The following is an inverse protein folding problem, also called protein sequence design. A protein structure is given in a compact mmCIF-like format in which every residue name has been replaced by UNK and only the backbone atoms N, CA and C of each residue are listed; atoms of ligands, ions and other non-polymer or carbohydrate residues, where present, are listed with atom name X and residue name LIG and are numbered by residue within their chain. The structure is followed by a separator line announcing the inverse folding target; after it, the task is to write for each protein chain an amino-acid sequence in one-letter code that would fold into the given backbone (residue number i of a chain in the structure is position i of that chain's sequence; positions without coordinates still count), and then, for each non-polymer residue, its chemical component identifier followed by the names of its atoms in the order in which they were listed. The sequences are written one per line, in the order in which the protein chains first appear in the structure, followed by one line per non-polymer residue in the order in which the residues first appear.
data_IF_497852513936
#
_entry.id   IF_497852513936
#
_cell.length_a   1.000
_cell.length_b   1.000
_cell.length_c   1.000
_cell.angle_alpha   90.00
_cell.angle_beta   90.00
_cell.angle_gamma   90.00
#
_symmetry.space_group_name_H-M   'P 1'
#
loop_
_entity.id
_entity.type
_entity.pdbx_description
1 polymer ?
#
# COMPACT_ATOMS: atom_id res chain seq x y z
N UNK A 1 -42.81 -58.62 -15.36
CA UNK A 1 -42.88 -57.46 -15.16
C UNK A 1 -41.94 -56.35 -14.49
N UNK A 2 -40.50 -56.89 -15.28
CA UNK A 2 -39.27 -56.18 -14.89
C UNK A 2 -39.69 -54.47 -15.29
N UNK A 3 -39.25 -53.75 -14.34
CA UNK A 3 -39.24 -52.21 -14.70
C UNK A 3 -38.15 -51.70 -15.04
N UNK A 4 -37.50 -51.05 -16.26
CA UNK A 4 -36.65 -50.52 -16.51
C UNK A 4 -35.83 -49.58 -15.31
N UNK A 5 -34.28 -49.96 -15.26
CA UNK A 5 -33.19 -49.17 -14.58
C UNK A 5 -33.01 -47.86 -15.77
N UNK A 6 -33.27 -46.79 -15.18
CA UNK A 6 -32.54 -45.21 -15.27
C UNK A 6 -30.91 -45.24 -15.38
N UNK A 7 -30.76 -45.51 -16.53
CA UNK A 7 -29.32 -44.94 -16.49
C UNK A 7 -29.22 -43.47 -16.53
N UNK A 8 -27.82 -43.59 -15.86
CA UNK A 8 -27.80 -41.82 -16.05
C UNK A 8 -26.94 -40.92 -17.01
N UNK A 9 -27.76 -39.84 -17.69
CA UNK A 9 -27.28 -39.67 -18.50
C UNK A 9 -25.74 -38.93 -18.54
N UNK A 10 -25.34 -39.38 -19.61
CA UNK A 10 -23.56 -38.80 -19.25
C UNK A 10 -23.98 -37.35 -19.57
N UNK A 11 -23.59 -36.73 -18.67
CA UNK A 11 -23.58 -35.18 -19.18
C UNK A 11 -22.18 -34.72 -20.07
N UNK A 12 -22.93 -34.29 -21.85
CA UNK A 12 -22.00 -33.98 -22.77
C UNK A 12 -21.05 -33.05 -22.32
N UNK A 13 -19.76 -33.80 -22.72
CA UNK A 13 -18.49 -33.01 -22.19
C UNK A 13 -18.66 -31.54 -23.28
N UNK A 14 -19.62 -31.02 -23.60
CA UNK A 14 -20.09 -29.70 -23.96
C UNK A 14 -20.65 -28.50 -23.07
N UNK A 15 -21.58 -29.31 -22.55
CA UNK A 15 -21.54 -28.90 -21.11
C UNK A 15 -20.73 -28.68 -19.78
N UNK A 16 -20.60 -29.57 -19.70
CA UNK A 16 -18.87 -29.75 -18.57
C UNK A 16 -18.18 -28.39 -18.75
N UNK A 17 -17.88 -28.01 -20.10
CA UNK A 17 -16.84 -27.42 -20.94
C UNK A 17 -17.60 -25.93 -20.82
N UNK A 18 -18.94 -25.81 -21.10
CA UNK A 18 -19.60 -24.14 -20.49
C UNK A 18 -19.64 -24.07 -19.47
N UNK A 19 -19.80 -24.76 -18.25
CA UNK A 19 -19.81 -25.00 -17.20
C UNK A 19 -18.50 -24.40 -16.45
N UNK A 20 -17.55 -24.65 -17.13
CA UNK A 20 -15.76 -24.46 -16.97
C UNK A 20 -16.02 -22.76 -17.24
N UNK A 21 -16.08 -22.89 -18.43
CA UNK A 21 -15.82 -21.37 -19.29
C UNK A 21 -16.92 -20.55 -18.38
N UNK A 22 -18.29 -20.92 -18.18
CA UNK A 22 -18.86 -19.59 -17.43
C UNK A 22 -18.34 -19.86 -16.06
N UNK A 23 -17.81 -20.38 -15.11
CA UNK A 23 -16.76 -20.31 -13.79
C UNK A 23 -15.81 -19.69 -14.16
N UNK A 24 -14.98 -19.65 -15.40
CA UNK A 24 -13.75 -19.30 -15.95
C UNK A 24 -14.28 -17.86 -16.19
N UNK A 25 -14.88 -17.32 -16.89
CA UNK A 25 -15.83 -16.25 -17.00
C UNK A 25 -16.16 -15.22 -15.34
N UNK A 26 -16.48 -15.74 -14.85
CA UNK A 26 -17.02 -15.46 -13.54
C UNK A 26 -15.98 -14.85 -12.75
N UNK A 27 -14.63 -15.64 -12.91
CA UNK A 27 -13.43 -15.23 -12.46
C UNK A 27 -12.97 -14.21 -13.18
N UNK A 28 -13.36 -13.79 -14.24
CA UNK A 28 -12.51 -13.12 -15.16
C UNK A 28 -13.73 -11.47 -15.29
N UNK A 29 -14.61 -11.83 -14.71
CA UNK A 29 -14.80 -10.43 -14.16
C UNK A 29 -15.17 -9.58 -13.41
N UNK A 30 -14.55 -10.45 -12.39
CA UNK A 30 -14.18 -9.89 -11.11
C UNK A 30 -13.16 -8.62 -11.38
N UNK A 31 -11.70 -9.17 -12.62
CA UNK A 31 -11.15 -8.07 -12.58
C UNK A 31 -11.49 -6.90 -13.08
N UNK A 32 -12.64 -6.29 -13.80
CA UNK A 32 -13.42 -5.71 -14.55
C UNK A 32 -13.51 -4.45 -13.62
N UNK A 33 -13.67 -4.57 -12.58
CA UNK A 33 -14.49 -3.57 -11.34
C UNK A 33 -13.23 -2.49 -11.16
N UNK A 34 -12.25 -1.76 -12.46
CA UNK A 34 -11.68 -0.49 -12.75
C UNK A 34 -12.40 0.70 -12.41
N UNK A 35 -13.51 0.89 -11.50
CA UNK A 35 -13.95 2.10 -11.33
C UNK A 35 -12.95 3.15 -10.89
N UNK A 36 -12.19 4.18 -10.44
CA UNK A 36 -12.32 5.30 -10.43
C UNK A 36 -12.46 5.65 -8.70
N UNK A 37 -11.44 6.02 -7.97
CA UNK A 37 -12.08 6.59 -6.47
C UNK A 37 -13.79 6.69 -6.73
N UNK A 38 -14.16 6.18 -5.46
CA UNK A 38 -16.01 6.19 -5.76
C UNK A 38 -16.03 6.87 -4.27
N UNK A 39 -16.72 7.84 -4.21
CA UNK A 39 -16.89 8.79 -2.96
C UNK A 39 -17.75 8.09 -1.96
N UNK A 40 -18.84 7.49 -2.63
CA UNK A 40 -19.88 6.25 -2.28
C UNK A 40 -19.17 5.66 -1.38
N UNK A 41 -18.19 4.68 -1.47
CA UNK A 41 -17.76 3.72 -1.09
C UNK A 41 -16.76 4.30 0.05
N UNK A 42 -15.74 5.17 -0.51
CA UNK A 42 -15.41 6.49 0.86
C UNK A 42 -16.24 6.84 2.16
N UNK A 43 -17.29 7.42 1.75
CA UNK A 43 -18.37 8.02 2.63
C UNK A 43 -19.49 5.96 3.60
N UNK A 44 -19.14 5.29 2.95
CA UNK A 44 -19.74 3.88 3.51
C UNK A 44 -18.35 4.12 4.49
N UNK A 45 -17.17 3.82 3.93
CA UNK A 45 -16.03 3.10 5.23
C UNK A 45 -15.84 4.63 6.09
N UNK A 46 -16.52 5.33 5.86
CA UNK A 46 -16.46 6.91 7.15
C UNK A 46 -17.29 6.35 8.60
N UNK A 47 -18.47 5.31 7.88
CA UNK A 47 -19.60 5.25 9.44
C UNK A 47 -18.62 4.43 9.86
N UNK A 48 -18.09 3.38 9.86
CA UNK A 48 -17.22 2.60 10.72
C UNK A 48 -16.28 3.08 11.00
N UNK A 49 -15.53 4.48 11.05
CA UNK A 49 -14.66 5.40 11.47
C UNK A 49 -14.97 6.17 12.14
N UNK A 50 -16.42 6.81 12.00
CA UNK A 50 -17.00 7.80 12.75
C UNK A 50 -17.06 7.92 14.48
N UNK A 51 -17.41 6.23 15.09
CA UNK A 51 -17.08 6.54 16.38
C UNK A 51 -16.06 6.61 16.80
N UNK A 52 -14.71 6.36 16.24
CA UNK A 52 -13.40 6.63 16.56
C UNK A 52 -12.63 7.84 16.36
N UNK A 53 -13.77 8.71 15.58
CA UNK A 53 -13.05 10.51 15.57
C UNK A 53 -12.48 11.12 16.44
N UNK A 54 -12.63 10.85 17.67
CA UNK A 54 -11.82 11.28 18.39
C UNK A 54 -10.30 11.14 18.73
N UNK A 55 -9.70 9.81 18.21
CA UNK A 55 -8.39 9.15 18.22
C UNK A 55 -8.06 9.48 16.47
N UNK A 56 -8.81 9.66 16.08
CA UNK A 56 -8.38 9.54 14.51
C UNK A 56 -7.99 11.26 14.33
N UNK A 57 -9.07 12.47 14.64
CA UNK A 57 -8.40 13.79 14.77
C UNK A 57 -7.42 13.88 15.82
N UNK A 58 -7.25 13.00 17.19
CA UNK A 58 -5.32 13.03 17.49
C UNK A 58 -4.94 12.85 16.36
N UNK A 59 -4.62 11.45 16.03
CA UNK A 59 -3.72 11.50 15.20
C UNK A 59 -3.20 11.79 13.99
N UNK A 60 -4.15 12.63 13.17
CA UNK A 60 -3.79 14.13 12.79
C UNK A 60 -3.71 14.84 12.74
N UNK A 61 -3.68 15.47 14.08
CA UNK A 61 -3.31 16.67 14.83
C UNK A 61 -1.88 16.27 15.29
N UNK A 62 -1.38 14.94 15.81
CA UNK A 62 0.00 14.82 15.94
C UNK A 62 0.80 14.60 14.63
N UNK A 63 -0.15 14.32 13.39
CA UNK A 63 1.08 14.19 12.38
C UNK A 63 1.06 15.82 11.64
N UNK A 64 0.13 16.60 11.76
CA UNK A 64 1.03 18.16 11.44
C UNK A 64 1.72 18.58 12.83
N UNK A 65 2.08 17.78 13.42
CA UNK A 65 3.03 18.39 14.87
C UNK A 65 4.29 17.26 14.27
N UNK A 66 4.22 16.26 13.96
CA UNK A 66 5.43 15.94 13.62
C UNK A 66 5.56 16.33 11.98
N UNK A 67 5.11 16.64 11.00
CA UNK A 67 4.88 17.31 9.67
C UNK A 67 6.38 18.73 10.09
N UNK A 68 5.39 19.52 11.15
CA UNK A 68 5.99 20.69 11.58
C UNK A 68 7.30 20.76 12.03
N UNK A 69 7.71 19.29 13.07
CA UNK A 69 9.05 19.30 13.08
C UNK A 69 10.53 18.60 12.66
N UNK A 70 9.85 17.27 11.98
CA UNK A 70 10.75 17.61 10.59
C UNK A 70 10.98 18.77 9.93
N UNK A 71 10.22 19.62 9.36
CA UNK A 71 10.64 20.84 8.62
C UNK A 71 11.41 21.58 9.63
N UNK A 72 11.34 21.53 10.61
CA UNK A 72 12.47 22.60 11.60
C UNK A 72 13.63 22.10 11.80
N UNK A 73 13.77 21.09 11.71
CA UNK A 73 15.21 20.58 11.63
C UNK A 73 16.52 21.02 10.67
N UNK A 74 16.00 21.03 9.62
CA UNK A 74 16.84 21.61 9.06
C UNK A 74 16.99 23.13 9.15
N UNK A 75 16.18 24.04 9.36
CA UNK A 75 15.96 25.73 9.90
C UNK A 75 16.72 25.39 11.24
N UNK A 76 16.96 24.68 12.23
CA UNK A 76 18.45 24.20 13.35
C UNK A 76 19.39 24.19 13.13
N UNK A 77 19.48 23.10 12.06
CA UNK A 77 20.54 22.88 11.50
C UNK A 77 21.66 24.30 11.01
N UNK A 78 20.59 25.19 9.99
CA UNK A 78 20.91 26.08 9.34
C UNK A 78 21.64 26.94 10.34
N UNK A 79 20.74 27.44 11.12
CA UNK A 79 20.92 28.71 13.01
C UNK A 79 22.54 27.92 13.43
N UNK A 80 22.44 26.69 13.90
CA UNK A 80 23.37 26.33 14.60
C UNK A 80 24.88 26.50 13.27
N UNK A 81 24.86 26.31 12.87
CA UNK A 81 25.70 26.54 11.43
C UNK A 81 26.40 27.91 11.50
N UNK A 82 25.51 28.85 10.95
CA UNK A 82 25.17 30.46 10.59
C UNK A 82 25.46 31.13 11.96
N UNK A 83 25.07 30.63 12.93
CA UNK A 83 25.07 31.88 14.26
C UNK A 83 25.85 30.64 15.16
N UNK A 84 25.69 29.69 15.57
CA UNK A 84 25.95 29.29 17.21
C UNK A 84 27.34 28.72 17.00
N UNK A 85 28.20 28.21 15.55
CA UNK A 85 29.69 27.97 15.54
C UNK A 85 30.26 29.02 15.24
N UNK A 86 30.01 30.10 14.34
CA UNK A 86 30.56 32.02 14.35
C UNK A 86 30.87 32.38 15.72
N UNK A 87 29.62 32.48 16.53
CA UNK A 87 29.75 32.77 17.85
C UNK A 87 31.03 32.71 19.09
N UNK A 88 31.46 31.35 18.55
CA UNK A 88 32.04 30.66 19.90
C UNK A 88 31.74 30.79 21.30
N UNK A 89 30.45 31.10 21.38
CA UNK A 89 29.96 30.77 22.97
C UNK A 89 29.10 29.49 22.67
N UNK A 90 30.20 28.69 24.19
CA UNK A 90 29.95 27.24 23.85
C UNK A 90 28.50 26.90 24.47
N UNK A 91 28.13 27.96 25.18
CA UNK A 91 26.62 28.02 26.17
C UNK A 91 25.12 27.80 25.14
N UNK A 92 25.54 28.69 23.83
CA UNK A 92 24.89 29.27 22.48
C UNK A 92 24.63 27.96 21.67
N UNK A 93 25.59 27.47 21.35
CA UNK A 93 25.84 25.83 20.95
C UNK A 93 25.40 24.65 21.58
N UNK A 94 26.07 24.65 23.08
CA UNK A 94 24.74 23.85 23.60
C UNK A 94 23.68 23.57 23.83
N UNK A 95 22.95 24.53 23.87
CA UNK A 95 21.61 25.74 23.36
C UNK A 95 20.90 24.99 21.96
N UNK A 96 21.93 25.03 21.21
CA UNK A 96 21.00 24.25 20.22
C UNK A 96 21.08 23.41 19.88
N UNK A 97 22.37 22.41 20.17
CA UNK A 97 22.41 20.60 20.20
C UNK A 97 21.50 20.25 20.89
N UNK A 98 20.63 20.78 22.83
CA UNK A 98 20.12 20.41 23.31
C UNK A 98 18.58 20.32 22.36
N UNK A 99 18.17 21.79 21.93
CA UNK A 99 17.24 21.76 21.13
C UNK A 99 17.00 21.06 19.59
N UNK A 100 17.94 20.81 19.32
CA UNK A 100 17.90 19.78 18.17
C UNK A 100 17.55 18.53 18.80
N UNK A 101 18.22 18.24 19.55
CA UNK A 101 18.17 17.33 20.15
C UNK A 101 16.69 16.32 20.72
N UNK A 102 16.60 17.62 21.26
CA UNK A 102 14.75 17.65 21.90
C UNK A 102 14.27 17.40 20.58
N UNK A 103 13.72 17.88 19.67
CA UNK A 103 13.26 18.19 18.29
C UNK A 103 13.43 16.58 18.22
N UNK A 104 14.17 15.88 17.81
CA UNK A 104 14.46 14.84 17.48
C UNK A 104 14.02 13.76 17.68
N UNK A 105 14.01 14.07 19.68
CA UNK A 105 13.06 12.90 20.58
C UNK A 105 12.08 13.48 20.61
N UNK A 106 11.68 14.07 20.43
CA UNK A 106 9.73 15.13 20.21
C UNK A 106 9.33 14.36 19.27
N UNK A 107 10.18 14.67 17.74
CA UNK A 107 9.34 13.96 16.28
C UNK A 107 9.32 12.51 16.54
N UNK A 108 10.64 11.93 17.06
CA UNK A 108 10.13 10.39 17.48
C UNK A 108 9.02 9.83 18.33
N UNK A 109 9.29 10.31 19.22
CA UNK A 109 8.04 10.12 20.27
C UNK A 109 6.33 10.66 19.68
N UNK A 110 6.39 11.39 19.77
CA UNK A 110 4.88 11.85 18.60
C UNK A 110 4.55 11.09 17.36
N UNK A 111 5.88 10.59 16.64
CA UNK A 111 5.58 9.72 15.67
C UNK A 111 5.15 8.56 15.76
N UNK A 112 5.64 7.67 17.02
CA UNK A 112 5.28 6.78 17.78
C UNK A 112 3.50 6.77 18.19
N UNK A 113 3.86 7.85 18.63
CA UNK A 113 2.03 8.14 19.60
C UNK A 113 1.01 7.94 18.06
N UNK A 114 1.56 8.72 17.17
CA UNK A 114 0.56 8.86 15.90
C UNK A 114 0.33 7.57 14.92
N UNK A 115 1.39 6.88 15.03
CA UNK A 115 1.18 5.48 14.34
C UNK A 115 0.40 4.42 14.98
N UNK A 116 0.84 4.24 16.57
CA UNK A 116 0.09 3.48 17.84
C UNK A 116 -1.20 4.05 17.39
N UNK A 117 -1.92 5.29 17.45
CA UNK A 117 -2.98 5.36 17.66
C UNK A 117 -3.35 5.15 16.25
N UNK A 118 -3.29 5.28 15.35
CA UNK A 118 -3.85 5.53 13.81
C UNK A 118 -3.65 3.97 13.81
N UNK A 119 -2.82 2.96 14.24
CA UNK A 119 -2.99 1.27 14.00
C UNK A 119 -4.23 0.79 15.02
N UNK A 120 -4.37 1.69 16.37
CA UNK A 120 -5.66 1.07 17.25
C UNK A 120 -7.16 1.69 16.08
N UNK A 121 -7.47 3.21 15.86
CA UNK A 121 -8.33 3.48 14.93
C UNK A 121 -8.67 2.17 14.08
N UNK A 122 -7.91 2.00 12.94
CA UNK A 122 -7.66 0.92 12.16
C UNK A 122 -8.44 -0.23 13.23
N UNK A 123 -7.58 -1.21 13.34
CA UNK A 123 -7.68 -1.80 14.21
C UNK A 123 -9.25 -2.10 14.69
N UNK A 124 -9.42 -0.98 15.31
CA UNK A 124 -11.22 -1.25 16.03
C UNK A 124 -12.44 -0.76 14.78
N UNK A 125 -12.08 -0.22 14.13
CA UNK A 125 -13.01 0.20 12.97
C UNK A 125 -13.16 -0.84 12.24
N UNK A 126 -12.16 -2.04 11.70
CA UNK A 126 -12.26 -3.59 11.00
C UNK A 126 -12.86 -4.21 12.17
N UNK A 127 -12.74 -4.09 13.21
CA UNK A 127 -13.37 -4.73 13.99
C UNK A 127 -14.75 -4.51 14.14
N UNK A 128 -15.25 -3.41 13.78
CA UNK A 128 -16.52 -3.22 13.46
C UNK A 128 -17.30 -3.65 12.33
N UNK A 129 -16.49 -3.70 11.69
CA UNK A 129 -17.29 -3.42 10.19
C UNK A 129 -16.83 -5.35 9.99
N UNK A 130 -15.71 -6.16 9.94
CA UNK A 130 -15.93 -7.77 10.65
C UNK A 130 -17.25 -8.17 11.33
N UNK A 131 -17.59 -7.84 12.53
CA UNK A 131 -18.68 -7.68 13.08
C UNK A 131 -19.97 -7.41 11.92
N UNK A 132 -19.91 -6.38 11.48
CA UNK A 132 -21.05 -6.02 10.86
C UNK A 132 -21.34 -7.43 9.77
N UNK A 133 -20.57 -7.53 8.78
CA UNK A 133 -20.41 -8.70 8.08
C UNK A 133 -20.35 -10.05 8.42
N UNK A 134 -20.21 -10.43 9.73
CA UNK A 134 -20.40 -11.65 10.00
C UNK A 134 -21.89 -11.71 10.81
N UNK A 135 -22.28 -10.64 11.28
CA UNK A 135 -23.59 -10.52 11.76
C UNK A 135 -24.71 -10.35 10.53
N UNK A 136 -24.55 -10.01 9.47
CA UNK A 136 -24.90 -10.03 8.38
C UNK A 136 -24.88 -11.49 7.56
N UNK A 137 -24.19 -11.91 7.52
CA UNK A 137 -23.62 -13.52 7.19
C UNK A 137 -24.95 -14.48 7.54
N UNK A 138 -25.27 -14.10 9.23
CA UNK A 138 -25.88 -15.06 9.74
C UNK A 138 -27.98 -15.13 9.66
N UNK A 139 -27.80 -13.82 9.34
CA UNK A 139 -29.40 -12.99 8.69
C UNK A 139 -29.53 -13.34 7.40
N UNK A 140 -28.57 -14.73 6.86
CA UNK A 140 -28.92 -14.93 5.17
C UNK A 140 -29.63 -16.38 5.42
N UNK A 141 -30.53 -16.74 4.27
CA UNK A 141 -31.12 -18.36 4.34
C UNK A 141 -29.84 -18.76 3.62
N UNK A 142 -30.15 -20.20 4.23
CA UNK A 142 -29.69 -21.29 3.82
C UNK A 142 -29.14 -21.44 2.29
N UNK A 143 -30.43 -21.14 1.49
CA UNK A 143 -30.20 -20.95 -0.47
C UNK A 143 -29.12 -19.63 -0.71
N UNK A 144 -28.62 -18.65 -0.04
CA UNK A 144 -27.73 -17.98 0.22
C UNK A 144 -25.86 -18.50 -0.29
N UNK A 145 -25.84 -19.19 0.54
CA UNK A 145 -24.87 -20.40 1.21
C UNK A 145 -24.57 -21.32 -0.14
N UNK A 146 -25.73 -22.04 -0.54
CA UNK A 146 -25.58 -22.83 -1.68
C UNK A 146 -25.17 -22.19 -2.97
N UNK A 147 -25.45 -20.99 -3.32
CA UNK A 147 -25.16 -20.25 -4.24
C UNK A 147 -23.86 -19.52 -4.13
N UNK A 148 -22.97 -19.59 -2.84
CA UNK A 148 -21.91 -18.66 -2.63
C UNK A 148 -20.60 -19.57 -2.44
N UNK A 149 -19.15 -19.64 -2.66
CA UNK A 149 -18.62 -20.20 -2.38
C UNK A 149 -17.85 -20.12 -0.96
N UNK A 150 -17.94 -20.86 -0.27
CA UNK A 150 -17.50 -20.54 1.26
C UNK A 150 -16.14 -19.73 1.26
N UNK A 151 -15.31 -20.26 0.38
CA UNK A 151 -13.77 -19.61 0.50
C UNK A 151 -14.15 -18.39 0.36
N UNK A 152 -14.77 -17.90 -0.71
CA UNK A 152 -14.80 -16.28 -1.12
C UNK A 152 -15.68 -15.46 -0.17
N UNK A 153 -16.41 -15.78 0.87
CA UNK A 153 -17.41 -15.67 1.76
C UNK A 153 -16.40 -14.70 2.84
N UNK A 154 -15.56 -16.31 3.06
CA UNK A 154 -14.34 -16.05 4.22
C UNK A 154 -13.14 -14.98 3.71
N UNK A 155 -12.66 -14.98 2.36
CA UNK A 155 -11.77 -14.36 2.15
C UNK A 155 -12.27 -12.47 2.15
N UNK A 156 -13.73 -12.52 2.00
CA UNK A 156 -13.79 -11.02 1.80
C UNK A 156 -14.20 -10.66 3.88
N UNK A 157 -14.60 -11.61 4.36
CA UNK A 157 -14.10 -11.35 6.12
C UNK A 157 -13.04 -11.28 6.38
N UNK A 158 -12.16 -11.25 5.96
CA UNK A 158 -10.57 -11.60 6.54
C UNK A 158 -9.88 -10.36 5.36
N UNK A 159 -9.42 -10.93 4.43
CA UNK A 159 -8.03 -10.49 3.38
C UNK A 159 -8.96 -9.54 3.05
N UNK A 160 -10.03 -8.92 2.24
CA UNK A 160 -10.90 -7.76 1.87
C UNK A 160 -10.93 -7.08 3.05
N UNK A 161 -11.51 -7.06 4.32
CA UNK A 161 -11.85 -6.28 5.12
C UNK A 161 -9.72 -6.33 5.81
N UNK A 162 -8.91 -6.47 5.97
CA UNK A 162 -7.22 -6.21 6.24
C UNK A 162 -6.78 -5.42 5.34
N UNK A 163 -7.39 -5.28 3.86
CA UNK A 163 -6.58 -4.91 3.06
C UNK A 163 -7.33 -3.23 3.22
N UNK A 164 -8.32 -2.89 3.77
CA UNK A 164 -8.64 -1.72 4.16
C UNK A 164 -8.56 -1.08 4.85
N UNK A 165 -7.85 -1.71 5.96
CA UNK A 165 -7.53 -1.48 7.65
C UNK A 165 -5.89 -0.79 6.84
N UNK A 166 -5.33 -1.08 5.95
CA UNK A 166 -3.92 -0.97 5.58
C UNK A 166 -3.97 0.15 4.75
N UNK A 167 -4.70 0.12 4.17
CA UNK A 167 -4.82 1.34 3.25
C UNK A 167 -5.28 2.40 4.04
N UNK A 168 -6.32 2.33 5.41
CA UNK A 168 -6.74 3.46 5.99
C UNK A 168 -5.48 4.19 6.93
N UNK A 169 -4.97 2.72 7.52
CA UNK A 169 -3.68 2.98 8.79
C UNK A 169 -2.53 3.54 7.93
N UNK A 170 -2.36 2.70 6.81
CA UNK A 170 -0.70 3.15 6.14
C UNK A 170 -0.94 4.40 5.11
N UNK A 171 -2.28 4.17 4.38
CA UNK A 171 -2.13 4.91 2.95
C UNK A 171 -3.12 6.15 3.24
N UNK A 172 -3.88 6.18 3.15
CA UNK A 172 -4.55 7.83 2.95
C UNK A 172 -4.14 8.79 4.16
N UNK A 173 -4.23 8.76 5.10
CA UNK A 173 -3.31 9.60 6.81
C UNK A 173 -1.89 9.83 6.06
N UNK A 174 -1.48 8.74 6.18
CA UNK A 174 -0.15 9.55 5.73
C UNK A 174 -0.02 10.04 4.72
N UNK A 175 -0.53 9.57 3.76
CA UNK A 175 -0.32 10.60 2.25
C UNK A 175 -0.79 12.04 2.60
N UNK A 176 -1.74 12.24 3.24
CA UNK A 176 -2.52 13.54 3.93
C UNK A 176 -0.95 14.57 4.20
N UNK A 177 -0.28 13.79 5.25
CA UNK A 177 1.05 13.94 6.24
C UNK A 177 2.05 14.54 5.32
N UNK A 178 2.31 13.77 4.18
CA UNK A 178 3.66 13.76 3.23
C UNK A 178 3.32 14.62 1.92
N UNK A 179 1.73 15.21 1.62
CA UNK A 179 1.19 16.07 1.15
C UNK A 179 1.61 17.48 2.12
N UNK A 180 1.38 17.40 3.13
CA UNK A 180 1.27 18.91 3.80
C UNK A 180 2.90 18.95 4.13
N UNK A 181 3.93 17.85 4.23
CA UNK A 181 5.21 18.01 4.57
C UNK A 181 5.59 18.88 3.42
N UNK A 182 5.13 18.05 1.95
CA UNK A 182 5.99 18.43 0.95
C UNK A 182 5.40 20.12 0.73
N UNK A 183 4.16 20.18 0.85
CA UNK A 183 4.11 21.88 0.43
C UNK A 183 4.85 22.39 1.67
N UNK A 184 5.26 22.02 2.74
CA UNK A 184 5.62 23.00 3.93
C UNK A 184 7.38 23.18 3.36
N UNK A 185 7.79 21.68 2.42
CA UNK A 185 9.53 21.88 2.01
C UNK A 185 9.43 23.10 1.19
N UNK A 186 8.78 23.25 0.07
CA UNK A 186 8.17 23.99 -0.80
C UNK A 186 8.34 25.51 -0.33
N UNK A 187 7.47 25.62 0.21
CA UNK A 187 7.01 27.32 1.39
C UNK A 187 8.63 27.44 1.76
N UNK A 188 9.39 26.24 2.43
CA UNK A 188 10.37 26.93 3.31
C UNK A 188 11.65 27.41 2.55
N UNK A 189 11.79 25.95 1.52
CA UNK A 189 12.84 26.53 0.35
C UNK A 189 13.23 27.64 -0.04
N UNK A 190 11.83 28.18 -0.70
CA UNK A 190 11.46 29.50 -1.57
C UNK A 190 11.64 30.72 -0.75
N UNK A 191 11.07 30.26 1.08
CA UNK A 191 11.20 31.40 1.88
C UNK A 191 12.68 31.71 2.36
N UNK A 192 13.70 30.52 2.57
CA UNK A 192 14.83 30.28 2.31
C UNK A 192 15.99 31.36 1.14
N UNK A 193 15.88 30.72 -0.27
CA UNK A 193 16.26 32.19 -1.04
C UNK A 193 15.47 31.16 -1.93
N UNK A 194 14.50 32.16 -3.13
CA UNK A 194 13.78 31.57 -3.91
C UNK A 194 14.76 31.41 -5.37
N UNK A 195 15.58 31.11 -5.55
CA UNK A 195 16.76 31.44 -6.92
C UNK A 195 17.16 30.18 -6.68
N UNK A 196 17.68 29.79 -5.24
CA UNK A 196 18.28 28.02 -5.12
C UNK A 196 17.02 27.26 -5.40
N UNK A 197 15.90 27.81 -4.73
CA UNK A 197 14.73 26.93 -4.61
C UNK A 197 14.39 26.74 -6.47
N UNK A 198 14.88 27.60 -6.92
CA UNK A 198 14.13 27.33 -9.00
C UNK A 198 15.53 26.82 -9.71
N UNK A 199 16.74 26.31 -8.80
CA UNK A 199 17.43 25.46 -9.35
C UNK A 199 17.24 24.23 -8.85
N UNK A 200 16.49 24.22 -7.96
CA UNK A 200 16.41 22.84 -7.31
C UNK A 200 14.77 22.29 -7.84
N UNK A 201 14.09 23.02 -7.98
CA UNK A 201 13.07 22.34 -8.83
C UNK A 201 13.20 22.18 -10.63
N UNK A 202 13.78 23.25 -11.26
CA UNK A 202 14.49 22.32 -12.58
C UNK A 202 15.21 21.60 -12.26
N UNK A 203 15.16 20.76 -11.63
CA UNK A 203 16.41 19.26 -11.56
C UNK A 203 14.68 18.28 -11.55
N UNK A 204 13.56 18.72 -10.80
CA UNK A 204 12.05 17.76 -10.93
C UNK A 204 11.97 16.99 -12.04
N UNK A 205 11.77 18.31 -13.02
CA UNK A 205 11.45 17.80 -14.77
C UNK A 205 12.29 16.49 -15.01
N UNK A 206 13.31 16.68 -15.31
CA UNK A 206 14.28 15.51 -15.21
C UNK A 206 13.86 14.19 -14.65
N UNK A 207 13.96 14.35 -12.88
CA UNK A 207 13.57 13.45 -12.18
C UNK A 207 12.25 12.26 -12.97
N UNK A 208 11.70 13.44 -12.77
CA UNK A 208 9.96 12.84 -13.34
C UNK A 208 10.08 12.22 -14.97
N UNK A 209 10.48 12.69 -15.42
CA UNK A 209 10.60 12.02 -17.15
C UNK A 209 11.99 10.54 -17.03
N UNK A 210 12.79 10.57 -15.76
CA UNK A 210 13.62 9.45 -16.14
C UNK A 210 12.67 8.43 -15.17
N UNK A 211 11.79 8.28 -14.11
CA UNK A 211 10.97 7.73 -13.62
C UNK A 211 10.13 7.18 -14.32
N UNK A 212 8.98 7.86 -15.40
CA UNK A 212 8.20 8.00 -15.92
C UNK A 212 8.81 6.98 -17.35
N UNK A 213 9.87 6.78 -17.51
CA UNK A 213 10.83 5.83 -18.37
C UNK A 213 10.52 4.28 -17.60
N UNK A 214 11.46 4.21 -16.64
CA UNK A 214 11.77 3.33 -16.09
C UNK A 214 10.10 2.26 -15.37
N UNK A 215 9.24 3.74 -15.25
CA UNK A 215 7.99 2.73 -14.71
C UNK A 215 7.04 1.15 -15.81
N UNK A 216 7.58 1.92 -17.30
CA UNK A 216 6.91 0.68 -18.25
C UNK A 216 7.89 -0.69 -18.23
N UNK A 217 8.92 -0.60 -18.29
CA UNK A 217 9.55 -2.11 -18.05
C UNK A 217 9.42 -2.55 -16.57
N UNK A 218 9.46 -1.59 -15.41
CA UNK A 218 9.41 -2.20 -14.79
C UNK A 218 7.78 -2.82 -13.84
N UNK A 219 6.78 -2.07 -14.75
CA UNK A 219 5.71 -2.80 -14.84
C UNK A 219 5.34 -4.30 -15.50
N UNK A 220 6.58 -4.36 -16.56
CA UNK A 220 6.29 -5.81 -17.01
C UNK A 220 7.25 -6.55 -16.37
N UNK A 221 8.24 -6.01 -15.91
CA UNK A 221 9.12 -7.31 -15.05
C UNK A 221 8.01 -7.90 -13.82
N UNK A 222 7.51 -7.10 -12.99
CA UNK A 222 6.56 -6.97 -12.20
C UNK A 222 5.34 -8.26 -12.47
N UNK A 223 4.78 -8.08 -13.89
CA UNK A 223 3.83 -8.70 -14.48
C UNK A 223 4.39 -10.07 -14.83
N UNK A 224 5.65 -10.19 -15.72
CA UNK A 224 6.36 -12.00 -15.55
C UNK A 224 6.63 -12.40 -14.23
N UNK A 225 7.15 -11.57 -12.94
CA UNK A 225 7.73 -12.33 -11.63
C UNK A 225 5.82 -12.96 -11.12
N UNK A 226 4.65 -12.63 -10.86
CA UNK A 226 4.00 -13.40 -11.06
C UNK A 226 2.90 -14.14 -11.73
N UNK A 227 3.84 -13.79 -13.31
CA UNK A 227 3.31 -15.40 -14.29
C UNK A 227 3.70 -16.20 -13.46
N UNK A 228 5.61 -15.92 -13.67
CA UNK A 228 6.25 -17.21 -12.21
C UNK A 228 6.15 -17.51 -11.78
N UNK A 229 5.65 -16.82 -10.67
CA UNK A 229 5.15 -17.60 -9.33
C UNK A 229 3.56 -17.99 -9.57
N UNK A 230 2.84 -17.75 -10.11
CA UNK A 230 1.57 -18.98 -10.46
C UNK A 230 1.94 -19.99 -11.02
N UNK A 231 3.01 -19.98 -11.77
CA UNK A 231 3.79 -21.55 -12.83
C UNK A 231 4.16 -22.12 -11.72
N UNK A 232 4.88 -21.76 -10.71
CA UNK A 232 5.85 -22.57 -9.77
C UNK A 232 4.43 -22.84 -8.58
N UNK A 233 3.45 -22.11 -8.12
CA UNK A 233 2.68 -22.32 -7.36
C UNK A 233 1.68 -23.80 -7.70
N UNK A 234 1.77 -23.43 -9.19
CA UNK A 234 1.11 -24.57 -9.59
C UNK A 234 1.68 -26.10 -10.01
N UNK A 235 3.03 -25.59 -10.22
CA UNK A 235 4.06 -27.15 -10.27
C UNK A 235 3.83 -27.81 -8.80
N UNK A 236 4.20 -27.07 -7.55
CA UNK A 236 4.63 -27.36 -6.39
C UNK A 236 2.71 -27.97 -6.01
N UNK A 237 1.98 -27.49 -6.28
CA UNK A 237 0.71 -27.59 -6.00
C UNK A 237 0.15 -29.15 -6.24
N UNK A 238 0.68 -29.10 -7.97
CA UNK A 238 0.47 -30.35 -8.57
C UNK A 238 1.67 -31.94 -8.25
N UNK A 239 2.72 -31.29 -8.00
CA UNK A 239 3.77 -32.22 -7.37
C UNK A 239 3.50 -32.77 -5.62
N UNK A 240 3.35 -31.62 -4.84
CA UNK A 240 2.65 -32.10 -3.42
C UNK A 240 1.18 -33.17 -3.87
N UNK A 241 0.23 -32.69 -4.52
CA UNK A 241 -0.96 -33.32 -4.62
C UNK A 241 -0.72 -34.82 -5.14
N UNK A 242 0.22 -34.89 -6.42
CA UNK A 242 0.54 -35.69 -6.81
C UNK A 242 1.50 -36.55 -6.07
N UNK A 243 2.16 -36.28 -5.05
CA UNK A 243 3.23 -37.06 -4.37
C UNK A 243 3.50 -38.50 -4.25
N UNK A 244 2.44 -39.22 -4.19
CA UNK A 244 1.92 -40.45 -3.98
C UNK A 244 2.61 -41.65 -5.54
N UNK A 245 2.27 -40.98 -6.59
CA UNK A 245 2.03 -41.63 -8.19
C UNK A 245 3.99 -40.92 -7.97
N UNK A 246 4.44 -39.69 -7.82
CA UNK A 246 6.03 -39.53 -7.88
C UNK A 246 6.70 -40.07 -7.40
N UNK A 247 6.69 -40.67 -6.09
CA UNK A 247 7.17 -41.44 -5.43
C UNK A 247 6.87 -43.21 -5.82
N UNK A 248 5.44 -43.81 -6.26
CA UNK A 248 5.51 -44.59 -6.65
C UNK A 248 5.96 -45.33 -8.29
N UNK A 249 6.24 -44.15 -8.97
CA UNK A 249 6.79 -44.24 -10.21
C UNK A 249 8.51 -44.30 -10.01
N UNK A 250 8.97 -43.63 -9.55
CA UNK A 250 10.33 -43.19 -8.86
C UNK A 250 11.16 -41.83 -9.98
N UNK A 251 10.18 -41.05 -9.73
CA UNK A 251 10.18 -39.68 -10.58
C UNK A 251 10.15 -38.29 -9.85
N UNK A 252 10.90 -38.65 -8.68
CA UNK A 252 11.54 -37.95 -7.74
C UNK A 252 12.67 -36.68 -8.25
N UNK A 253 13.64 -37.39 -8.96
CA UNK A 253 14.60 -36.63 -10.18
C UNK A 253 14.05 -35.60 -11.46
N UNK A 254 13.10 -36.32 -12.00
CA UNK A 254 11.99 -35.52 -12.97
C UNK A 254 11.36 -34.52 -12.43
N UNK A 255 10.51 -34.43 -11.30
CA UNK A 255 9.89 -33.52 -10.77
C UNK A 255 10.49 -32.60 -9.73
N UNK A 256 11.84 -32.76 -9.50
CA UNK A 256 13.11 -31.82 -8.93
C UNK A 256 13.28 -31.21 -10.19
N UNK A 257 13.38 -31.67 -11.13
CA UNK A 257 14.68 -31.13 -12.53
C UNK A 257 13.37 -30.31 -13.23
N UNK A 258 11.78 -30.56 -13.28
CA UNK A 258 10.65 -29.38 -13.93
C UNK A 258 10.56 -28.35 -12.40
N UNK A 259 10.56 -28.35 -11.52
CA UNK A 259 10.84 -27.24 -10.31
C UNK A 259 11.94 -26.21 -10.61
N UNK A 260 12.86 -26.82 -9.89
CA UNK A 260 14.13 -25.88 -10.64
C UNK A 260 14.20 -25.78 -11.89
N UNK A 261 13.78 -25.69 -13.30
CA UNK A 261 13.46 -24.97 -14.41
C UNK A 261 12.54 -23.87 -13.83
N UNK A 262 11.55 -24.14 -13.13
CA UNK A 262 10.57 -22.91 -12.87
C UNK A 262 10.84 -21.73 -12.18
N UNK A 263 11.52 -22.55 -11.04
CA UNK A 263 12.42 -22.11 -10.12
C UNK A 263 13.52 -20.88 -10.74
N UNK A 264 14.34 -21.44 -11.63
CA UNK A 264 15.49 -20.29 -12.42
C UNK A 264 14.47 -19.55 -13.36
N UNK A 265 13.56 -19.78 -13.80
CA UNK A 265 12.65 -18.72 -14.61
C UNK A 265 12.27 -17.98 -13.50
N UNK A 266 11.54 -18.02 -12.16
CA UNK A 266 10.94 -17.32 -11.30
C UNK A 266 12.41 -16.08 -11.09
N UNK A 267 13.48 -16.50 -10.79
CA UNK A 267 14.76 -15.82 -10.28
C UNK A 267 14.92 -14.93 -11.22
N UNK A 268 15.03 -15.43 -12.60
CA UNK A 268 15.34 -14.60 -13.76
C UNK A 268 14.53 -13.52 -14.09
N UNK A 269 13.28 -14.03 -13.87
CA UNK A 269 12.41 -12.23 -13.86
C UNK A 269 12.24 -11.61 -12.86
N UNK A 270 12.64 -12.41 -11.30
CA UNK A 270 13.05 -11.75 -10.19
C UNK A 270 14.01 -10.44 -10.68
N UNK A 271 15.46 -11.00 -10.89
CA UNK A 271 16.45 -10.04 -11.31
C UNK A 271 16.43 -9.15 -11.93
N UNK A 272 15.60 -9.16 -13.36
CA UNK A 272 15.09 -8.03 -14.01
C UNK A 272 14.18 -7.08 -13.26
N UNK A 273 13.31 -7.47 -12.21
CA UNK A 273 13.06 -6.47 -11.27
C UNK A 273 13.74 -5.56 -10.36
N UNK A 274 14.57 -6.27 -9.68
CA UNK A 274 15.62 -5.82 -8.92
C UNK A 274 16.44 -5.11 -9.71
N UNK A 275 16.93 -5.13 -11.27
CA UNK A 275 17.78 -4.63 -11.82
C UNK A 275 16.89 -3.02 -12.02
N UNK A 276 15.90 -3.41 -12.85
CA UNK A 276 14.90 -1.93 -12.85
C UNK A 276 14.76 -0.63 -11.89
N UNK A 277 14.46 -1.48 -10.13
CA UNK A 277 14.33 -0.78 -8.95
C UNK A 277 15.62 -0.28 -8.93
N UNK A 278 16.73 -0.91 -9.21
CA UNK A 278 17.94 -0.32 -8.75
C UNK A 278 18.56 1.14 -9.88
N UNK A 279 18.38 0.69 -10.46
CA UNK A 279 18.29 1.72 -11.93
C UNK A 279 17.28 3.06 -11.21
N UNK A 280 16.32 2.78 -10.94
CA UNK A 280 15.25 4.10 -10.63
C UNK A 280 15.76 4.36 -9.07
N UNK A 281 16.69 3.83 -8.20
CA UNK A 281 16.52 4.30 -7.34
C UNK A 281 17.98 5.06 -7.31
N UNK A 282 19.02 4.44 -8.53
CA UNK A 282 20.16 5.21 -8.86
C UNK A 282 19.98 6.79 -8.94
N UNK A 283 19.02 6.50 -10.23
CA UNK A 283 18.07 7.31 -11.01
C UNK A 283 18.14 8.66 -10.19
N UNK A 284 17.62 8.56 -8.94
CA UNK A 284 16.84 9.39 -7.76
C UNK A 284 17.91 10.00 -7.05
N UNK A 285 19.07 9.35 -6.67
CA UNK A 285 20.27 9.73 -6.36
C UNK A 285 20.94 10.27 -6.73
N UNK A 286 21.05 10.20 -8.22
CA UNK A 286 21.51 11.04 -9.09
C UNK A 286 21.52 12.05 -9.06
N UNK A 287 20.03 12.50 -9.42
CA UNK A 287 19.74 13.88 -9.66
C UNK A 287 19.67 14.75 -8.14
N UNK A 288 19.73 14.24 -7.29
CA UNK A 288 19.92 14.66 -6.08
C UNK A 288 21.44 15.08 -5.80
N UNK A 289 22.32 14.59 -6.07
CA UNK A 289 23.54 14.74 -6.34
C UNK A 289 24.03 15.84 -7.47
N UNK A 290 23.02 15.66 -8.19
CA UNK A 290 23.30 17.04 -9.85
C UNK A 290 23.01 18.47 -8.85
N UNK A 291 21.42 18.68 -8.25
CA UNK A 291 20.95 19.34 -7.19
C UNK A 291 21.81 20.04 -6.53
N UNK A 292 22.35 19.43 -5.51
CA UNK A 292 23.62 19.42 -4.80
C UNK A 292 24.59 20.03 -5.56
N UNK A 293 25.39 19.57 -6.15
CA UNK A 293 26.42 20.26 -7.03
C UNK A 293 25.78 21.64 -7.66
N UNK A 294 24.61 21.36 -8.41
CA UNK A 294 24.49 23.10 -8.86
C UNK A 294 24.15 23.53 -7.98
N UNK A 295 23.69 23.35 -6.98
CA UNK A 295 23.23 24.66 -5.66
C UNK A 295 25.22 25.00 -5.09
N UNK A 296 26.37 23.88 -4.91
CA UNK A 296 27.41 24.62 -4.56
C UNK A 296 28.24 25.24 -5.68
N UNK A 297 27.66 24.78 -6.52
CA UNK A 297 27.82 25.68 -8.02
C UNK A 297 27.85 27.31 -8.23
N UNK A 298 26.78 27.18 -7.78
CA UNK A 298 25.74 28.61 -7.41
C UNK A 298 26.48 29.81 -6.29
N UNK A 299 26.65 28.87 -5.54
CA UNK A 299 27.77 29.43 -4.17
C UNK A 299 29.05 30.16 -4.66
N UNK A 300 29.60 29.69 -5.81
CA UNK A 300 30.73 30.69 -6.43
C UNK A 300 30.36 31.41 -6.62
N UNK A 301 29.31 31.96 -7.50
CA UNK A 301 28.50 32.98 -8.29
C UNK A 301 27.98 34.19 -6.91
N UNK A 302 27.48 33.88 -5.79
CA UNK A 302 26.34 34.42 -4.78
C UNK A 302 26.81 33.73 -3.13
N UNK A 303 26.70 35.28 -2.36
CA UNK A 303 27.49 35.08 -1.30
C UNK A 303 26.20 34.24 0.11
N UNK A 304 26.02 33.01 -0.27
CA UNK A 304 24.86 32.56 0.23
C UNK A 304 25.67 31.47 1.61
N UNK A 305 25.08 31.61 3.11
CA UNK A 305 25.79 31.07 4.17
C UNK A 305 25.79 29.58 3.77
N UNK A 306 26.69 28.95 4.54
CA UNK A 306 26.93 27.58 4.48
C UNK A 306 26.20 26.78 5.47
N UNK A 307 25.14 27.18 6.24
CA UNK A 307 23.95 26.75 6.83
C UNK A 307 22.96 26.82 6.07
N UNK A 308 22.36 27.41 4.93
CA UNK A 308 21.55 27.42 4.28
C UNK A 308 21.75 26.24 3.02
N UNK A 309 22.83 26.03 2.97
CA UNK A 309 23.20 25.22 1.21
C UNK A 309 23.14 23.82 2.46
N UNK A 310 23.14 23.36 3.85
CA UNK A 310 22.85 22.46 4.56
C UNK A 310 21.96 22.22 4.17
N UNK A 311 20.71 23.05 4.86
CA UNK A 311 19.45 22.98 4.69
C UNK A 311 18.72 22.93 4.03
N UNK A 312 19.20 23.31 2.37
CA UNK A 312 18.81 22.93 1.31
C UNK A 312 19.19 21.50 0.92
N UNK A 313 19.78 20.83 1.45
CA UNK A 313 20.82 19.51 0.79
C UNK A 313 19.41 18.61 1.87
N UNK A 314 19.27 19.33 3.09
CA UNK A 314 18.35 18.23 3.86
C UNK A 314 16.84 18.16 3.28
N UNK A 315 16.47 19.56 3.33
CA UNK A 315 15.23 19.48 2.12
C UNK A 315 14.87 18.83 1.53
N UNK A 316 15.93 19.04 0.32
CA UNK A 316 15.80 18.39 -1.23
C UNK A 316 15.85 16.71 -1.13
N UNK A 317 16.94 16.24 0.46
CA UNK A 317 16.55 14.54 0.46
C UNK A 317 15.02 14.44 0.98
N UNK A 318 14.66 15.29 1.99
CA UNK A 318 13.53 15.28 2.54
C UNK A 318 11.95 15.32 0.91
N UNK A 319 12.25 15.94 -0.10
CA UNK A 319 11.48 15.86 -0.97
C UNK A 319 11.41 15.38 -1.53
N UNK A 320 12.21 14.51 -2.10
CA UNK A 320 11.94 13.20 -3.12
C UNK A 320 11.34 11.89 -2.10
N UNK A 321 11.58 11.78 -1.19
CA UNK A 321 11.00 10.59 -0.54
C UNK A 321 9.54 10.53 -0.20
N UNK A 322 8.33 11.41 -0.09
CA UNK A 322 7.37 11.57 -0.26
C UNK A 322 6.61 11.32 -1.62
N UNK A 323 7.68 11.67 -3.14
CA UNK A 323 6.84 11.80 -3.91
C UNK A 323 7.08 10.04 -4.77
N UNK A 324 8.15 9.36 -4.15
CA UNK A 324 8.42 7.86 -4.64
C UNK A 324 7.36 7.20 -3.36
N UNK A 325 6.73 7.46 -2.15
CA UNK A 325 5.51 6.83 -1.68
C UNK A 325 4.68 6.95 -1.98
N UNK A 326 4.18 8.22 -2.37
CA UNK A 326 3.04 8.79 -2.96
C UNK A 326 2.44 7.14 -4.01
N UNK A 327 2.98 6.67 -5.25
CA UNK A 327 2.58 5.65 -5.66
C UNK A 327 2.52 4.67 -5.00
N UNK A 328 3.21 3.81 -4.19
CA UNK A 328 2.63 2.62 -3.17
C UNK A 328 1.30 2.61 -2.16
N UNK A 329 1.54 4.28 -1.74
CA UNK A 329 0.33 4.36 -1.33
C UNK A 329 -0.91 4.46 -2.06
N UNK A 330 -0.59 5.01 -3.13
CA UNK A 330 -1.96 4.77 -4.26
C UNK A 330 -2.43 3.27 -4.27
N UNK A 331 -1.46 2.27 -5.05
CA UNK A 331 -1.78 1.53 -4.99
C UNK A 331 -2.49 0.19 -3.72
N UNK A 332 -1.96 1.13 -2.48
CA UNK A 332 -2.63 0.42 -1.51
C UNK A 332 -4.20 1.09 -1.28
N UNK A 333 -4.93 2.12 -1.45
CA UNK A 333 -5.65 2.91 -1.71
C UNK A 333 -6.47 2.31 -2.68
N UNK A 334 -6.19 2.01 -3.87
CA UNK A 334 -6.84 1.47 -5.05
C UNK A 334 -7.01 -0.05 -4.71
N UNK A 335 -6.33 -1.31 -3.64
CA UNK A 335 -6.50 -2.58 -3.61
C UNK A 335 -7.64 -2.47 -2.53
N UNK A 336 -7.35 -1.72 -1.27
CA UNK A 336 -8.55 -1.37 -0.47
C UNK A 336 -9.82 -1.11 -1.09
N UNK A 337 -9.71 -0.13 -1.81
CA UNK A 337 -11.71 1.02 -2.73
C UNK A 337 -11.82 -0.52 -3.20
N UNK A 338 -11.21 -2.14 -3.73
CA UNK A 338 -11.60 -2.99 -4.58
C UNK A 338 -12.06 -4.55 -3.16
N UNK A 339 -11.67 -4.28 -2.47
CA UNK A 339 -11.62 -4.88 -1.41
C UNK A 339 -13.25 -4.17 -0.73
N UNK A 340 -13.33 -2.89 -0.43
CA UNK A 340 -14.41 -2.30 -0.11
C UNK A 340 -15.86 -2.74 -0.89
N UNK A 341 -15.64 -2.22 -2.30
CA UNK A 341 -16.56 -2.78 -3.32
C UNK A 341 -17.61 -4.08 -2.61
N UNK A 342 -16.04 -5.15 -2.47
CA UNK A 342 -16.52 -6.76 -2.51
C UNK A 342 -17.30 -6.92 -1.23
N UNK A 343 -17.04 -6.16 -0.35
CA UNK A 343 -17.39 -6.15 0.75
C UNK A 343 -19.19 -5.41 1.15
N UNK A 344 -19.05 -4.39 0.16
CA UNK A 344 -20.30 -3.57 0.33
C UNK A 344 -21.02 -4.32 -0.59
N UNK A 345 -20.98 -4.90 -1.86
CA UNK A 345 -21.89 -5.50 -2.77
C UNK A 345 -22.11 -6.91 -2.31
N UNK A 346 -21.20 -7.71 -1.30
CA UNK A 346 -21.64 -8.53 -0.41
C UNK A 346 -23.17 -8.13 0.58
N UNK A 347 -22.90 -6.99 0.77
CA UNK A 347 -23.74 -6.48 2.12
C UNK A 347 -25.39 -6.52 1.23
N UNK A 348 -25.42 -5.54 -0.32
CA UNK A 348 -26.18 -5.01 -0.43
C UNK A 348 -26.58 -6.49 -1.24
N UNK A 349 -27.01 -7.47 -1.08
CA UNK A 349 -27.65 -8.53 -1.03
C UNK A 349 -28.72 -9.37 -0.66
N UNK A 350 -29.95 -8.87 -0.92
CA UNK A 350 -31.40 -8.37 -0.09
C UNK A 350 -31.93 -9.87 0.63
N UNK A 351 -31.08 -11.04 0.32
CA UNK A 351 -32.04 -12.35 0.95
C UNK A 351 -31.87 -12.37 2.04
N UNK A 352 -32.63 -11.88 3.12
CA UNK A 352 -33.12 -11.80 4.53
C UNK A 352 -33.75 -13.44 4.88
N UNK A 353 -33.68 -14.11 5.56
CA UNK A 353 -34.46 -15.06 5.67
C UNK A 353 -35.41 -14.67 6.53
N UNK A 354 -36.70 -14.49 6.25
CA UNK A 354 -38.07 -14.02 6.95
C UNK A 354 -37.93 -14.35 8.51
N UNK A 355 -38.39 -13.31 9.13
CA UNK A 355 -38.26 -13.91 10.81
C UNK A 355 -39.87 -15.36 10.93
N UNK A 356 -38.67 -16.37 11.56
CA UNK A 356 -39.56 -16.82 11.56
C UNK A 356 -40.59 -16.52 13.51
N UNK A 357 -41.87 -16.14 12.74
CA UNK A 357 -42.39 -16.01 13.82
C UNK A 357 -42.23 -17.03 14.93
N UNK A 358 -42.00 -16.16 16.33
CA UNK A 358 -41.64 -17.59 17.25
C UNK A 358 -43.20 -17.99 17.88
N UNK A 359 -43.18 -19.35 17.46
CA UNK A 359 -44.04 -20.22 18.23
C UNK A 359 -44.65 -19.95 19.00
N UNK A 360 -46.06 -19.11 19.43
CA UNK A 360 -46.89 -19.58 20.10
C UNK A 360 -46.78 -20.49 21.25
N UNK A 361 -46.37 -20.35 22.82
CA UNK A 361 -46.23 -21.21 23.18
C UNK A 361 -47.53 -22.22 23.40
N UNK A 362 -47.47 -23.69 23.59
CA UNK A 362 -48.62 -24.62 23.09
C UNK A 362 -49.28 -23.97 24.62
N UNK A 363 -50.96 -23.41 24.61
CA UNK A 363 -51.61 -23.41 25.50
C UNK A 363 -51.75 -24.70 26.63
#
# INVERSE_FOLDING_TARGET
MSAPEATPTAVTGTEARRRTEKILAAFHDEERFTKTYDAALAKRLWLFLAPHRGLLLLSIAILLVTSALSLVRPLLMKYGIDHAIPSRDRAEFFRVGLLFAGVLVADQAFGFVQTYAMQIVGARAMADLRRHVFRFLHERRLAFFDRQLVGRLVSRVTNDVDAILEAFASGAVNGIGDMVKLAGIVVLMVMLDWKLSIIAFVAVPPVALAVAFIRRPMREALREIRARTARMNAIMNEQVTGMTLIQAYGRQVGAQSDFDESNAAYRDANMKSIKWEAIQDAAIDMVGAVCLASIIVALGYRPVSFGTVVAFSAYLSQFFEPISQLAQRYTLVQGAMTGAERVFSLLEIGEVDCERKPAAPPG
#
